data_IF_591427481713
#
_entry.id   IF_591427481713
#
_cell.length_a   1.000
_cell.length_b   1.000
_cell.length_c   1.000
_cell.angle_alpha   90.00
_cell.angle_beta   90.00
_cell.angle_gamma   90.00
#
_symmetry.space_group_name_H-M   'P 1'
#
loop_
_entity.id
_entity.type
_entity.pdbx_description
1 polymer ?
#
# COMPACT_ATOMS: atom_id res chain seq x y z
N UNK A 1 2.84 21.34 24.49
CA UNK A 1 2.12 20.16 24.09
C UNK A 1 2.53 19.96 22.13
N UNK A 2 2.66 19.46 21.58
CA UNK A 2 3.13 19.20 20.30
C UNK A 2 1.28 18.74 19.75
N UNK A 3 0.52 19.06 19.37
CA UNK A 3 -0.70 18.69 18.78
C UNK A 3 -0.43 17.64 17.85
N UNK A 4 -0.82 16.35 18.05
CA UNK A 4 -0.73 15.23 16.96
C UNK A 4 -1.47 15.60 16.16
N UNK A 5 -1.79 16.48 14.98
CA UNK A 5 -1.91 16.44 13.73
C UNK A 5 -2.48 14.85 13.16
N UNK A 6 -3.08 14.57 12.86
CA UNK A 6 -3.52 13.67 11.83
C UNK A 6 -2.05 13.67 10.36
N UNK A 7 -2.04 12.13 10.29
CA UNK A 7 -1.07 12.32 9.19
C UNK A 7 -1.51 12.97 8.03
N UNK A 8 -1.33 13.54 7.21
CA UNK A 8 -2.07 13.76 5.64
C UNK A 8 -1.30 13.02 4.75
N UNK A 9 -2.73 12.07 3.92
CA UNK A 9 -2.25 10.65 3.55
C UNK A 9 -3.10 11.55 2.29
N UNK A 10 -2.20 11.28 0.87
CA UNK A 10 -2.72 11.72 -0.49
C UNK A 10 -2.48 10.46 -1.33
N UNK A 11 -3.45 10.29 -2.48
CA UNK A 11 -3.19 9.37 -3.49
C UNK A 11 -2.64 9.90 -4.20
N UNK A 12 -1.63 9.03 -4.98
CA UNK A 12 -0.50 9.49 -6.24
C UNK A 12 -0.74 8.38 -7.41
N UNK A 13 -0.81 8.52 -8.64
CA UNK A 13 -1.30 7.69 -9.68
C UNK A 13 0.22 7.68 -10.79
N UNK A 14 1.31 8.35 -10.64
CA UNK A 14 2.72 7.91 -11.30
C UNK A 14 3.29 8.66 -9.97
N UNK A 15 4.39 9.02 -10.35
CA UNK A 15 6.09 9.22 -9.74
C UNK A 15 5.91 10.78 -9.28
N UNK A 16 5.30 12.02 -10.85
CA UNK A 16 5.45 12.73 -10.64
C UNK A 16 4.82 13.19 -9.83
N UNK A 17 3.02 13.10 -9.60
CA UNK A 17 2.30 13.23 -8.96
C UNK A 17 2.77 12.89 -7.17
N UNK A 18 3.38 11.37 -6.78
CA UNK A 18 4.27 11.81 -5.71
C UNK A 18 4.87 12.23 -5.18
N UNK A 19 6.07 12.73 -6.00
CA UNK A 19 6.63 14.11 -5.80
C UNK A 19 6.12 15.54 -5.40
N UNK A 20 4.93 15.43 -6.13
CA UNK A 20 4.08 16.83 -6.53
C UNK A 20 3.69 16.77 -4.67
N UNK A 21 2.72 15.71 -4.01
CA UNK A 21 2.05 15.69 -3.13
C UNK A 21 3.14 15.61 -1.84
N UNK A 22 4.09 14.76 -1.69
CA UNK A 22 4.91 15.04 -0.79
C UNK A 22 5.59 16.79 -0.82
N UNK A 23 6.24 17.00 -1.81
CA UNK A 23 6.47 18.88 -1.94
C UNK A 23 5.20 19.64 -1.10
N UNK A 24 3.94 19.12 -1.77
CA UNK A 24 3.24 20.53 -0.83
C UNK A 24 2.70 19.73 0.39
N UNK A 25 3.71 18.80 0.98
CA UNK A 25 2.99 19.11 2.44
C UNK A 25 2.41 17.56 3.08
N UNK A 26 2.01 16.57 1.92
CA UNK A 26 1.72 15.09 2.45
C UNK A 26 2.70 14.38 3.58
N UNK A 27 2.49 13.99 4.63
CA UNK A 27 3.31 12.69 5.38
C UNK A 27 3.27 11.66 4.71
N UNK A 28 2.28 11.23 3.97
CA UNK A 28 2.28 10.25 3.53
C UNK A 28 1.65 9.94 2.24
N UNK A 29 1.88 9.38 0.92
CA UNK A 29 0.72 8.86 0.02
C UNK A 29 0.66 7.64 -0.28
N UNK A 30 -0.31 6.92 -0.78
CA UNK A 30 -0.62 5.90 -1.83
C UNK A 30 -0.85 5.72 -2.64
N UNK A 31 -0.25 4.32 -3.05
CA UNK A 31 -0.30 3.98 -4.87
C UNK A 31 0.00 2.56 -5.33
N UNK A 32 -1.17 2.31 -6.33
CA UNK A 32 -1.42 0.92 -6.86
C UNK A 32 -0.02 0.55 -7.55
N UNK A 33 1.09 -0.51 -7.72
CA UNK A 33 1.25 -1.68 -8.48
C UNK A 33 1.07 -2.06 -9.62
N UNK A 34 1.44 -2.44 -10.48
CA UNK A 34 1.00 -2.78 -12.32
C UNK A 34 0.45 -4.58 -11.17
N UNK A 35 0.21 -4.79 -10.36
CA UNK A 35 -0.48 -5.75 -10.06
C UNK A 35 -1.42 -5.96 -8.95
N UNK A 36 -2.82 -6.54 -8.83
CA UNK A 36 -3.23 -6.62 -7.68
C UNK A 36 -4.08 -5.34 -7.06
N UNK A 37 -3.91 -4.37 -7.80
CA UNK A 37 -4.71 -3.17 -7.16
C UNK A 37 -6.02 -2.83 -8.21
N UNK A 38 -7.00 -2.13 -7.46
CA UNK A 38 -8.33 -2.37 -8.26
C UNK A 38 -8.52 -1.33 -9.23
N UNK A 39 -7.30 -0.49 -9.38
CA UNK A 39 -7.41 -0.06 -10.63
C UNK A 39 -6.20 -0.20 -11.91
N UNK A 40 -5.96 -1.79 -11.98
CA UNK A 40 -5.38 -2.18 -13.00
C UNK A 40 -5.35 -1.59 -14.10
N UNK A 41 -6.26 -0.81 -14.84
CA UNK A 41 -6.51 -0.35 -15.84
C UNK A 41 -6.05 1.23 -16.17
N UNK A 42 -5.51 1.47 -14.84
CA UNK A 42 -5.02 3.17 -14.74
C UNK A 42 -3.22 3.04 -14.70
N UNK A 43 -2.60 4.12 -14.83
CA UNK A 43 -1.28 4.23 -15.02
C UNK A 43 -1.12 3.63 -13.38
N UNK A 44 -0.31 2.33 -13.60
CA UNK A 44 0.40 1.72 -12.16
C UNK A 44 1.65 1.67 -11.99
N UNK A 45 2.15 1.71 -10.99
CA UNK A 45 3.61 2.11 -10.37
C UNK A 45 4.10 0.56 -10.86
N UNK A 46 5.50 0.57 -11.63
CA UNK A 46 6.39 -0.91 -11.32
C UNK A 46 6.91 -0.93 -10.68
N UNK A 47 7.68 -1.84 -9.98
CA UNK A 47 8.38 -2.43 -8.77
C UNK A 47 9.99 -0.82 -8.95
N UNK A 48 9.86 -0.82 -9.79
CA UNK A 48 11.17 0.06 -10.18
C UNK A 48 10.55 1.76 -10.05
N UNK A 49 9.64 2.09 -10.47
CA UNK A 49 8.93 3.11 -9.64
C UNK A 49 8.60 3.26 -8.17
N UNK A 50 8.33 1.96 -7.82
CA UNK A 50 8.12 2.01 -6.29
C UNK A 50 8.90 2.02 -5.63
N UNK A 51 9.90 2.00 -5.77
CA UNK A 51 11.51 1.78 -4.80
C UNK A 51 11.75 3.54 -5.35
N UNK A 52 11.79 3.91 -6.70
CA UNK A 52 12.07 5.52 -6.69
C UNK A 52 11.32 6.40 -5.24
N UNK A 53 9.83 5.92 -5.76
CA UNK A 53 8.88 6.92 -4.83
C UNK A 53 9.69 6.57 -3.30
N UNK A 54 9.46 5.63 -3.07
CA UNK A 54 10.20 4.85 -1.50
C UNK A 54 11.38 5.84 -0.89
N UNK A 55 12.41 6.01 -2.09
CA UNK A 55 13.85 6.48 -1.77
C UNK A 55 13.36 8.54 -1.94
N UNK A 56 12.47 8.42 -2.35
CA UNK A 56 12.23 10.06 -2.77
C UNK A 56 11.18 10.22 -1.23
N UNK A 57 10.31 9.53 -0.82
CA UNK A 57 9.65 10.45 0.27
C UNK A 57 10.29 9.96 0.93
N UNK A 58 10.99 8.79 1.74
CA UNK A 58 12.13 8.72 2.87
C UNK A 58 13.24 10.17 2.92
N UNK A 59 13.75 10.48 1.69
CA UNK A 59 14.31 11.65 1.64
C UNK A 59 13.59 12.78 2.05
N UNK A 60 12.29 12.81 2.00
CA UNK A 60 11.97 13.83 2.39
C UNK A 60 11.08 13.52 3.71
N UNK A 61 11.21 12.48 4.62
CA UNK A 61 10.61 12.51 5.65
C UNK A 61 8.52 12.02 5.64
N UNK A 62 8.57 11.37 4.67
CA UNK A 62 7.26 11.13 4.08
C UNK A 62 7.34 9.25 4.07
N UNK A 63 5.64 8.94 4.06
CA UNK A 63 5.96 7.53 4.04
C UNK A 63 5.04 7.07 2.46
N UNK A 64 5.30 6.16 1.84
CA UNK A 64 4.66 4.96 1.59
C UNK A 64 3.95 3.84 1.70
N UNK A 65 2.55 3.69 1.07
CA UNK A 65 1.95 2.60 1.17
C UNK A 65 1.33 1.94 0.11
N UNK A 66 1.30 0.51 -0.12
CA UNK A 66 1.58 0.30 -1.82
C UNK A 66 -0.08 -0.83 -1.42
N UNK A 67 -0.64 -0.43 -2.56
CA UNK A 67 -1.96 -1.34 -2.14
C UNK A 67 -2.24 -2.36 -2.48
N UNK A 68 -2.69 -3.21 -2.53
CA UNK A 68 -2.91 -4.71 -2.64
C UNK A 68 -4.25 -5.17 -2.52
N UNK A 69 -5.23 -4.34 -2.73
CA UNK A 69 -6.61 -4.24 -2.49
C UNK A 69 -7.72 -5.01 -3.54
N UNK A 70 -7.47 -6.48 -4.18
CA UNK A 70 -8.08 -6.71 -5.15
C UNK A 70 -8.85 -7.71 -4.21
N UNK A 71 -9.85 -8.15 -4.49
CA UNK A 71 -10.59 -9.54 -4.16
C UNK A 71 -10.14 -10.71 -5.20
N UNK A 72 -8.98 -11.58 -4.29
CA UNK A 72 -8.07 -12.42 -5.38
C UNK A 72 -9.07 -13.97 -5.46
N UNK A 73 -9.09 -14.17 -6.14
CA UNK A 73 -9.40 -15.17 -6.80
C UNK A 73 -8.14 -16.89 -6.91
N UNK A 74 -8.79 -17.73 -6.94
CA UNK A 74 -7.91 -19.13 -6.32
C UNK A 74 -6.38 -18.90 -7.19
N UNK A 75 -6.43 -18.79 -8.53
CA UNK A 75 -5.77 -18.19 -9.05
C UNK A 75 -4.86 -17.06 -9.45
N UNK A 76 -5.27 -15.91 -8.48
CA UNK A 76 -4.13 -14.78 -8.09
C UNK A 76 -3.35 -15.19 -7.23
N UNK A 77 -3.13 -16.05 -6.53
CA UNK A 77 -3.05 -16.37 -5.05
C UNK A 77 -1.46 -16.90 -5.01
N UNK A 78 -0.96 -17.38 -6.40
CA UNK A 78 0.42 -17.76 -6.22
C UNK A 78 0.77 -16.09 -6.92
N UNK A 79 0.42 -15.51 -7.90
CA UNK A 79 1.02 -14.64 -8.30
C UNK A 79 1.09 -13.27 -6.98
N UNK A 80 0.12 -13.47 -6.20
CA UNK A 80 0.46 -12.38 -5.14
C UNK A 80 1.56 -12.58 -4.43
N UNK A 81 1.45 -14.05 -3.98
CA UNK A 81 2.97 -14.30 -3.25
C UNK A 81 4.37 -14.25 -3.58
N UNK A 82 4.44 -14.34 -5.50
CA UNK A 82 5.96 -13.82 -5.90
C UNK A 82 5.57 -12.13 -5.74
N UNK A 83 4.62 -11.61 -6.36
CA UNK A 83 4.65 -10.14 -6.10
C UNK A 83 5.20 -9.30 -4.32
N UNK A 84 4.61 -10.35 -3.65
CA UNK A 84 4.90 -9.74 -2.29
C UNK A 84 6.05 -10.56 -1.72
N UNK A 85 6.81 -11.13 -1.97
CA UNK A 85 8.45 -11.38 -2.18
C UNK A 85 9.09 -10.23 -2.95
N UNK A 86 8.73 -9.27 -4.36
CA UNK A 86 9.02 -8.60 -4.65
C UNK A 86 8.83 -7.52 -4.22
N UNK A 87 7.85 -7.23 -3.51
CA UNK A 87 7.31 -5.69 -2.67
C UNK A 87 8.47 -5.79 -1.60
N UNK A 88 8.82 -6.83 -0.99
CA UNK A 88 9.81 -6.90 0.20
C UNK A 88 11.02 -6.22 0.15
N UNK A 89 11.24 -6.09 -0.44
CA UNK A 89 12.73 -6.34 -1.04
C UNK A 89 13.03 -4.97 -1.15
N UNK A 90 11.58 -3.90 -1.61
CA UNK A 90 11.43 -2.59 -1.68
C UNK A 90 11.11 -1.99 -0.53
N UNK A 91 10.70 -2.39 0.33
CA UNK A 91 10.17 -2.09 2.03
C UNK A 91 9.48 -0.79 1.70
N UNK A 92 8.23 -1.54 1.54
CA UNK A 92 7.26 -0.22 1.66
C UNK A 92 7.03 0.30 3.18
N UNK A 93 6.52 1.02 3.54
CA UNK A 93 6.24 1.73 4.58
C UNK A 93 4.88 1.04 5.11
N UNK A 94 3.97 0.49 4.58
CA UNK A 94 2.70 -0.49 4.82
C UNK A 94 2.17 -1.16 3.22
N UNK A 95 1.11 -1.87 3.72
CA UNK A 95 0.39 -2.40 2.61
C UNK A 95 -0.92 -1.97 2.66
N UNK A 96 -1.80 -2.02 1.76
CA UNK A 96 -3.43 -1.72 2.17
C UNK A 96 -4.12 -3.13 1.49
N UNK A 97 -4.51 -3.58 2.39
CA UNK A 97 -5.57 -5.28 1.89
C UNK A 97 -6.60 -4.92 2.34
N UNK A 98 -7.63 -6.00 1.68
CA UNK A 98 -8.52 -5.92 1.58
C UNK A 98 -9.51 -7.64 1.81
N UNK A 99 -8.39 -8.00 1.27
CA UNK A 99 -8.81 -9.53 1.11
C UNK A 99 -8.52 -10.78 1.73
N UNK A 100 -8.73 -11.27 2.95
CA UNK A 100 -8.36 -12.25 4.15
C UNK A 100 -7.57 -13.31 3.58
N UNK A 101 -7.44 -14.06 2.42
CA UNK A 101 -6.61 -14.73 2.18
C UNK A 101 -5.59 -13.89 2.02
N UNK A 102 -5.31 -12.76 0.68
CA UNK A 102 -3.70 -11.27 1.02
C UNK A 102 -3.64 -11.57 2.26
N UNK A 103 -4.29 -10.83 2.67
CA UNK A 103 -3.84 -10.89 3.92
C UNK A 103 -3.16 -11.84 5.08
N UNK A 104 -3.46 -13.21 5.03
CA UNK A 104 -2.61 -14.50 5.28
C UNK A 104 -1.08 -14.46 4.54
N UNK A 105 -1.39 -13.98 3.21
CA UNK A 105 -0.22 -14.53 2.49
C UNK A 105 0.51 -13.20 3.08
N UNK A 106 0.10 -11.72 3.36
CA UNK A 106 1.18 -10.50 3.50
C UNK A 106 1.63 -11.15 4.82
N UNK A 107 0.90 -11.61 5.37
CA UNK A 107 1.65 -11.79 6.89
C UNK A 107 2.72 -12.65 7.28
N UNK A 108 2.64 -13.88 6.39
CA UNK A 108 3.51 -14.80 5.74
C UNK A 108 5.32 -14.34 5.21
N UNK A 109 4.49 -13.88 4.22
CA UNK A 109 5.81 -13.47 2.79
C UNK A 109 6.42 -12.62 3.53
N UNK A 110 6.30 -11.20 4.38
CA UNK A 110 6.33 -10.13 4.69
C UNK A 110 5.97 -9.35 6.38
N UNK A 111 6.00 -10.94 7.25
CA UNK A 111 5.62 -9.91 8.61
C UNK A 111 5.95 -8.80 9.12
N UNK A 112 6.78 -8.06 8.59
CA UNK A 112 7.41 -6.78 9.21
C UNK A 112 7.06 -5.66 8.43
N UNK A 113 6.18 -6.08 7.68
CA UNK A 113 6.11 -4.99 6.72
C UNK A 113 4.04 -4.72 7.37
N UNK A 114 3.89 -3.32 8.10
CA UNK A 114 2.54 -3.06 8.51
C UNK A 114 1.65 -3.31 7.35
N UNK A 115 0.16 -3.58 7.89
CA UNK A 115 -0.94 -3.83 6.85
C UNK A 115 -2.23 -2.80 7.63
N UNK A 116 -2.29 -1.91 6.44
CA UNK A 116 -3.68 -1.33 6.86
C UNK A 116 -4.69 -2.04 6.13
N UNK A 117 -6.07 -2.24 6.57
CA UNK A 117 -7.24 -2.70 6.29
C UNK A 117 -7.74 -1.70 5.34
N UNK A 118 -8.27 -1.84 4.12
CA UNK A 118 -8.90 -0.91 2.94
C UNK A 118 -10.12 -0.87 3.30
N UNK A 119 -10.73 0.09 2.97
CA UNK A 119 -12.30 0.18 2.66
C UNK A 119 -13.02 -0.79 1.79
N UNK A 120 -12.35 -1.50 0.72
CA UNK A 120 -12.84 -2.45 0.49
C UNK A 120 -13.08 -3.56 1.06
N UNK A 121 -12.35 -3.80 2.56
CA UNK A 121 -13.31 -5.20 3.36
C UNK A 121 -13.80 -5.10 3.95
N UNK A 122 -15.11 -3.69 3.84
CA UNK A 122 -15.91 -3.22 4.46
C UNK A 122 -16.39 -3.39 5.88
N UNK A 123 -15.23 -2.91 6.50
CA UNK A 123 -15.15 -2.47 7.95
C UNK A 123 -15.69 -1.53 8.47
N UNK A 124 -16.77 -2.16 8.72
CA UNK A 124 -18.12 -0.78 9.02
C UNK A 124 -18.57 -1.03 10.64
N UNK A 125 -17.93 -2.06 11.34
CA UNK A 125 -18.34 -2.27 12.78
C UNK A 125 -17.47 -2.88 13.55
N UNK A 126 -17.87 -2.43 15.00
CA UNK A 126 -16.60 -3.23 15.77
C UNK A 126 -16.47 -4.49 15.93
N UNK A 127 -17.27 -5.59 15.43
CA UNK A 127 -16.94 -6.97 15.06
C UNK A 127 -16.44 -7.35 13.75
N UNK A 128 -15.81 -6.45 12.91
CA UNK A 128 -15.11 -6.61 11.91
C UNK A 128 -13.42 -6.29 11.68
N UNK A 129 -13.91 -4.95 12.94
CA UNK A 129 -12.50 -4.59 13.68
C UNK A 129 -11.50 -5.30 14.28
N UNK A 130 -12.84 -6.31 15.43
CA UNK A 130 -11.96 -6.90 15.68
C UNK A 130 -11.44 -8.66 15.33
N UNK A 131 -12.39 -8.69 14.11
CA UNK A 131 -12.10 -9.60 13.80
C UNK A 131 -10.34 -9.61 12.78
N UNK A 132 -9.91 -8.24 12.24
CA UNK A 132 -8.71 -8.10 11.74
C UNK A 132 -7.58 -7.38 12.88
#
# INVERSE_FOLDING_TARGET
>A
MKRNRPELLAPTGNLEILKTAITYGADAVYLGGEAFGLRAAAHNFSLDEIRDGIEYAHAHEAKVYVTANILAHNYDMEGVREYFHELKEVCPDAVIIADPGIFTIAKEVMPDIPIHISTQANNVNYGTFLFW
#
